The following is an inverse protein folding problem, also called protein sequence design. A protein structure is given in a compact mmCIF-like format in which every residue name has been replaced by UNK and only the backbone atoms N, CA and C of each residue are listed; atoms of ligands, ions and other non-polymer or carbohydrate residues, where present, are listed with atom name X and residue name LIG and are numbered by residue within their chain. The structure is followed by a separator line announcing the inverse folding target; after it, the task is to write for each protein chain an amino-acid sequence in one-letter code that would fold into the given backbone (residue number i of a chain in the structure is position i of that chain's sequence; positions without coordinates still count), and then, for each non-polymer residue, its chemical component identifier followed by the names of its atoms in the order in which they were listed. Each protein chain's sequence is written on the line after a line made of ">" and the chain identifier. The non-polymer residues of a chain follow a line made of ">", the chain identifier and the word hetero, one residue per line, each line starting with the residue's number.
data_IF_908430531940
#
_entry.id   IF_908430531940
#
_cell.length_a   1.000
_cell.length_b   1.000
_cell.length_c   1.000
_cell.angle_alpha   90.00
_cell.angle_beta   90.00
_cell.angle_gamma   90.00
#
_symmetry.space_group_name_H-M   'P 1'
#
loop_
_entity.id
_entity.type
_entity.pdbx_description
1 polymer ?
#
# COMPACT_ATOMS: atom_id res chain seq x y z
N UNK A 1 33.38 -20.29 3.60
CA UNK A 1 31.98 -20.65 3.75
C UNK A 1 31.47 -19.69 4.68
N UNK A 2 31.31 -19.86 6.13
CA UNK A 2 30.73 -18.86 7.16
C UNK A 2 30.40 -17.64 6.49
N UNK A 3 31.46 -16.85 6.33
CA UNK A 3 31.20 -15.37 6.14
C UNK A 3 30.38 -15.03 4.60
N UNK A 4 30.33 -16.29 3.66
CA UNK A 4 29.90 -15.73 2.07
C UNK A 4 28.37 -16.58 3.08
N UNK A 5 27.85 -17.53 3.89
CA UNK A 5 26.46 -17.63 4.46
C UNK A 5 25.87 -16.22 4.98
N UNK A 6 26.45 -15.76 5.71
CA UNK A 6 26.08 -14.72 6.45
C UNK A 6 25.75 -13.48 5.61
N UNK A 7 26.98 -13.46 4.56
CA UNK A 7 26.35 -12.30 3.32
C UNK A 7 24.99 -12.77 2.64
N UNK A 8 25.23 -13.92 2.22
CA UNK A 8 23.52 -14.11 1.54
C UNK A 8 22.65 -14.01 2.28
N UNK A 9 22.63 -14.46 3.90
CA UNK A 9 21.27 -14.40 4.26
C UNK A 9 20.95 -12.98 4.65
N UNK A 10 22.24 -12.36 4.73
CA UNK A 10 21.66 -10.54 4.90
C UNK A 10 21.35 -10.06 3.33
N UNK A 11 21.95 -10.48 2.23
CA UNK A 11 21.35 -9.85 1.20
C UNK A 11 19.84 -10.58 0.74
N UNK A 12 19.38 -11.98 1.40
CA UNK A 12 18.21 -12.32 1.08
C UNK A 12 17.38 -11.36 2.09
N UNK A 13 17.32 -11.20 3.51
CA UNK A 13 17.11 -10.47 3.94
C UNK A 13 16.69 -8.91 3.66
N UNK A 14 17.23 -8.58 3.27
CA UNK A 14 17.35 -7.01 2.28
C UNK A 14 15.86 -7.30 1.27
N UNK A 15 15.72 -7.94 0.64
CA UNK A 15 15.24 -8.55 -0.17
C UNK A 15 13.79 -9.15 -0.13
N UNK A 16 13.41 -9.81 1.14
CA UNK A 16 12.42 -9.75 1.32
C UNK A 16 11.33 -9.50 2.47
N UNK A 17 12.12 -8.09 3.00
CA UNK A 17 11.91 -7.02 3.65
C UNK A 17 10.51 -6.51 2.41
N UNK A 18 10.79 -5.82 1.72
CA UNK A 18 10.19 -5.20 0.59
C UNK A 18 9.03 -5.94 -0.06
N UNK A 19 9.76 -7.48 -0.31
CA UNK A 19 8.47 -8.46 -0.87
C UNK A 19 7.55 -8.93 -0.19
N UNK A 20 8.14 -8.45 1.35
CA UNK A 20 7.09 -8.99 2.39
C UNK A 20 6.46 -7.94 2.79
N UNK A 21 6.32 -6.42 2.35
CA UNK A 21 5.62 -5.60 2.70
C UNK A 21 4.21 -5.26 1.26
N UNK A 22 5.04 -6.03 0.20
CA UNK A 22 4.31 -5.55 -1.14
C UNK A 22 3.69 -6.72 -1.25
N UNK A 23 3.59 -8.07 -0.56
CA UNK A 23 2.83 -9.42 -0.65
C UNK A 23 1.77 -8.85 0.30
N UNK A 24 1.62 -8.20 1.14
CA UNK A 24 1.29 -8.12 2.07
C UNK A 24 0.00 -7.05 1.73
N UNK A 25 0.87 -6.00 1.39
CA UNK A 25 -0.34 -5.05 0.28
C UNK A 25 -1.25 -5.29 -0.10
N UNK A 26 -0.73 -6.19 -1.11
CA UNK A 26 -1.34 -6.85 -2.63
C UNK A 26 -2.50 -7.70 -1.77
N UNK A 27 -2.29 -8.47 -0.96
CA UNK A 27 -3.35 -9.22 0.08
C UNK A 27 -4.01 -8.92 1.26
N UNK A 28 -3.82 -7.97 1.54
CA UNK A 28 -4.80 -7.19 2.81
C UNK A 28 -5.28 -5.67 2.10
N UNK A 29 -4.48 -4.67 1.03
CA UNK A 29 -5.04 -3.55 1.00
C UNK A 29 -5.81 -3.71 -0.50
N UNK A 30 -5.15 -4.27 -1.44
CA UNK A 30 -5.71 -4.56 -2.75
C UNK A 30 -6.91 -5.71 -2.50
N UNK A 31 -6.26 -7.14 -1.94
CA UNK A 31 -7.29 -8.12 -2.21
C UNK A 31 -8.88 -8.24 -0.83
N UNK A 32 -8.75 -6.76 -0.33
CA UNK A 32 -9.91 -7.27 0.86
C UNK A 32 -10.63 -5.29 0.89
N UNK A 33 -11.45 -5.72 0.13
CA UNK A 33 -12.67 -4.81 -0.01
C UNK A 33 -13.05 -3.46 0.76
N UNK A 34 -13.08 -4.17 2.19
CA UNK A 34 -13.13 -3.32 3.38
C UNK A 34 -12.07 -1.87 3.59
N UNK A 35 -10.23 -2.93 3.29
CA UNK A 35 -9.18 -1.74 3.24
C UNK A 35 -9.29 -1.03 2.16
N UNK A 36 -9.62 -1.75 1.13
CA UNK A 36 -9.64 -0.77 -0.32
C UNK A 36 -10.74 0.06 -0.60
N UNK A 37 -11.83 0.43 0.10
CA UNK A 37 -12.61 1.41 0.29
C UNK A 37 -12.13 2.43 1.91
N UNK A 38 -11.48 1.85 2.25
CA UNK A 38 -10.99 2.63 3.72
C UNK A 38 -9.80 3.46 2.80
N UNK A 39 -8.88 2.69 1.96
CA UNK A 39 -7.68 3.57 1.30
C UNK A 39 -8.51 5.16 0.26
N UNK A 40 -9.62 4.67 -0.61
CA UNK A 40 -10.13 5.38 -1.34
C UNK A 40 -11.30 6.25 -0.47
N UNK A 41 -11.41 6.30 0.66
CA UNK A 41 -12.62 6.90 1.13
C UNK A 41 -11.76 8.44 1.08
N UNK A 42 -10.70 8.94 1.52
CA UNK A 42 -10.33 10.15 1.51
C UNK A 42 -10.27 11.18 0.23
N UNK A 43 -10.39 10.44 -0.77
CA UNK A 43 -10.48 10.53 -2.26
C UNK A 43 -11.63 11.56 -2.79
N UNK A 44 -12.60 10.76 -1.85
CA UNK A 44 -14.10 11.77 -2.44
C UNK A 44 -14.07 13.13 -1.91
N UNK A 45 -12.80 13.88 -0.96
CA UNK A 45 -12.94 14.84 -0.81
C UNK A 45 -11.39 15.79 -1.08
N UNK A 46 -10.85 14.67 -2.04
CA UNK A 46 -9.32 15.35 -2.66
C UNK A 46 -9.96 16.14 -3.83
N UNK A 47 -9.63 17.41 -4.35
CA UNK A 47 -10.14 18.83 -5.20
C UNK A 47 -9.75 17.98 -6.90
N UNK A 48 -8.84 17.40 -7.06
CA UNK A 48 -8.26 16.61 -8.47
C UNK A 48 -9.44 15.72 -8.63
N UNK A 49 -9.67 14.63 -7.87
CA UNK A 49 -10.66 13.73 -8.25
C UNK A 49 -12.14 14.65 -7.86
N UNK A 50 -12.60 15.15 -7.29
CA UNK A 50 -14.07 16.12 -7.50
C UNK A 50 -13.77 16.87 -8.75
N UNK A 51 -12.96 17.58 -9.09
CA UNK A 51 -13.06 18.53 -10.62
C UNK A 51 -13.16 17.00 -11.49
N UNK A 52 -12.57 15.88 -11.49
CA UNK A 52 -12.72 15.04 -12.71
C UNK A 52 -13.91 14.44 -12.51
N UNK A 53 -14.83 13.94 -11.63
CA UNK A 53 -16.27 13.75 -11.84
C UNK A 53 -16.85 14.55 -12.14
N UNK A 54 -16.46 16.13 -11.81
CA UNK A 54 -17.26 17.26 -12.10
C UNK A 54 -17.30 17.46 -13.41
N UNK A 55 -15.96 16.92 -14.01
CA UNK A 55 -16.03 17.38 -15.72
C UNK A 55 -17.00 16.33 -16.32
N UNK A 56 -16.65 14.60 -16.00
CA UNK A 56 -17.25 13.86 -16.78
C UNK A 56 -18.69 13.92 -16.66
N UNK A 57 -19.17 14.41 -15.39
CA UNK A 57 -20.36 14.64 -14.84
C UNK A 57 -21.41 15.32 -15.77
N UNK A 58 -20.28 16.91 -16.16
CA UNK A 58 -20.80 17.93 -16.44
C UNK A 58 -20.88 17.63 -18.14
N UNK A 59 -19.55 16.37 -18.86
CA UNK A 59 -19.77 16.78 -20.37
C UNK A 59 -20.73 15.38 -20.51
N UNK A 60 -21.43 14.45 -19.60
CA UNK A 60 -22.50 13.76 -19.99
C UNK A 60 -23.91 13.91 -19.91
N UNK A 61 -23.74 15.08 -19.02
CA UNK A 61 -25.56 15.60 -19.14
C UNK A 61 -25.30 16.50 -19.81
N UNK A 62 -24.46 17.29 -20.60
CA UNK A 62 -24.49 18.24 -21.76
C UNK A 62 -24.58 17.29 -22.78
N UNK A 63 -24.26 16.14 -23.31
CA UNK A 63 -24.14 15.29 -24.65
C UNK A 63 -25.70 15.28 -24.75
N UNK A 64 -27.03 15.02 -23.65
CA UNK A 64 -28.06 15.05 -23.74
C UNK A 64 -28.70 16.51 -24.31
N UNK A 65 -28.46 17.59 -24.01
CA UNK A 65 -29.20 18.77 -23.59
C UNK A 65 -28.52 19.54 -25.06
N UNK A 66 -29.49 20.21 -25.43
CA UNK A 66 -28.85 21.20 -26.74
C UNK A 66 -29.41 22.53 -26.21
N UNK A 67 -29.08 23.74 -26.15
CA UNK A 67 -29.34 24.39 -25.99
C UNK A 67 -29.02 26.25 -26.75
N UNK A 68 -28.06 25.65 -27.87
CA UNK A 68 -27.77 26.31 -28.66
C UNK A 68 -26.70 27.41 -27.92
N UNK A 69 -26.52 28.75 -28.40
CA UNK A 69 -25.77 29.68 -28.07
C UNK A 69 -25.69 29.62 -26.16
N UNK A 70 -26.17 28.99 -25.30
CA UNK A 70 -26.64 29.14 -23.69
C UNK A 70 -25.60 27.61 -23.61
N UNK A 71 -25.23 26.99 -24.51
CA UNK A 71 -24.45 25.94 -24.00
C UNK A 71 -23.23 25.77 -23.24
N UNK A 72 -22.47 26.61 -23.15
CA UNK A 72 -21.05 27.06 -21.89
C UNK A 72 -21.69 27.39 -20.70
N UNK A 73 -22.64 28.69 -21.22
CA UNK A 73 -23.29 28.77 -19.15
C UNK A 73 -24.44 27.88 -18.45
N UNK A 74 -24.68 27.04 -19.63
CA UNK A 74 -25.45 25.77 -18.74
C UNK A 74 -24.42 25.24 -18.46
N UNK A 75 -23.52 24.90 -19.40
CA UNK A 75 -22.44 23.92 -18.70
C UNK A 75 -21.51 24.21 -17.30
N UNK A 76 -21.42 25.55 -17.27
CA UNK A 76 -21.37 25.85 -15.98
C UNK A 76 -22.01 25.79 -14.75
N UNK A 77 -23.21 26.03 -15.38
CA UNK A 77 -24.12 26.02 -13.78
C UNK A 77 -24.37 24.58 -13.78
N UNK A 78 -24.28 23.58 -14.40
CA UNK A 78 -24.00 22.12 -13.97
C UNK A 78 -23.10 21.53 -13.69
N UNK A 79 -21.61 22.06 -13.88
CA UNK A 79 -20.40 21.81 -13.19
C UNK A 79 -20.35 22.44 -12.00
N UNK A 80 -20.53 23.43 -12.10
CA UNK A 80 -20.78 24.02 -10.28
C UNK A 80 -21.67 23.25 -9.13
N UNK A 81 -23.06 22.80 -9.80
CA UNK A 81 -23.79 22.09 -9.11
C UNK A 81 -23.34 20.72 -8.46
N UNK A 82 -22.87 20.26 -9.28
CA UNK A 82 -22.00 19.00 -9.51
C UNK A 82 -20.65 18.71 -8.59
N UNK A 83 -20.16 20.07 -8.53
CA UNK A 83 -18.59 20.64 -7.84
C UNK A 83 -19.14 20.68 -6.34
N UNK A 84 -20.75 21.48 -6.25
CA UNK A 84 -21.43 21.59 -4.44
C UNK A 84 -21.84 20.05 -4.26
N UNK A 85 -22.40 18.98 -4.71
CA UNK A 85 -22.19 18.09 -4.47
C UNK A 85 -21.48 17.27 -4.48
N UNK A 86 -20.05 17.25 -4.38
CA UNK A 86 -19.19 16.85 -4.35
C UNK A 86 -18.43 16.90 -3.06
N UNK A 87 -18.38 18.06 -2.70
CA UNK A 87 -18.00 18.17 -1.49
C UNK A 87 -19.25 17.92 -0.34
N UNK A 88 -20.27 17.16 -0.28
CA UNK A 88 -21.48 16.67 0.59
C UNK A 88 -20.87 15.21 1.47
N UNK A 89 -21.34 14.97 2.00
CA UNK A 89 -21.56 13.82 3.26
C UNK A 89 -22.19 12.98 1.94
N UNK A 90 -23.17 13.08 1.41
CA UNK A 90 -23.96 12.42 0.40
C UNK A 90 -23.20 11.76 -0.54
N UNK A 91 -22.35 12.48 -1.31
CA UNK A 91 -21.51 12.60 -1.83
C UNK A 91 -20.35 10.97 -1.80
N UNK A 92 -19.80 11.61 -0.21
CA UNK A 92 -18.45 10.57 0.16
C UNK A 92 -19.46 9.03 0.61
N UNK A 93 -20.20 9.05 1.01
CA UNK A 93 -21.23 8.04 1.22
C UNK A 93 -21.49 7.08 -0.62
N UNK A 94 -22.09 8.01 -1.52
CA UNK A 94 -21.95 7.27 -2.53
C UNK A 94 -21.07 6.69 -3.11
N UNK A 95 -19.76 7.71 -2.67
CA UNK A 95 -18.30 7.37 -3.59
C UNK A 95 -17.81 6.24 -2.64
N UNK A 96 -17.90 6.04 -1.90
CA UNK A 96 -17.49 4.56 -1.11
C UNK A 96 -18.97 3.73 -1.07
N UNK A 97 -19.76 3.78 -1.83
CA UNK A 97 -20.93 2.27 -2.07
C UNK A 97 -19.99 2.05 -3.63
N UNK A 98 -20.18 3.21 -4.60
CA UNK A 98 -19.47 2.65 -5.83
C UNK A 98 -17.88 2.09 -5.93
N UNK A 99 -17.56 2.38 -4.71
CA UNK A 99 -15.91 1.51 -5.12
C UNK A 99 -16.68 -0.01 -4.43
N UNK A 100 -16.99 -0.12 -3.29
CA UNK A 100 -16.94 -1.17 -2.26
C UNK A 100 -18.03 -2.13 -3.94
N UNK A 101 -19.01 -1.70 -4.14
CA UNK A 101 -19.59 -2.44 -5.01
C UNK A 101 -18.40 -3.17 -6.11
N UNK A 102 -17.91 -2.10 -7.12
CA UNK A 102 -16.92 -2.11 -7.90
C UNK A 102 -16.01 -3.07 -7.50
N UNK A 103 -15.03 -2.22 -6.19
CA UNK A 103 -14.37 -3.67 -6.02
C UNK A 103 -14.34 -5.16 -5.48
N UNK A 104 -15.41 -5.40 -5.05
CA UNK A 104 -16.30 -6.61 -4.80
C UNK A 104 -16.75 -7.66 -5.83
N UNK A 105 -16.93 -6.54 -7.16
CA UNK A 105 -17.12 -7.80 -8.31
C UNK A 105 -16.33 -8.27 -8.98
N UNK A 106 -14.62 -7.06 -8.98
CA UNK A 106 -13.56 -7.83 -9.59
C UNK A 106 -13.06 -8.97 -8.71
N UNK A 107 -13.13 -8.67 -7.26
CA UNK A 107 -12.54 -9.30 -5.72
C UNK A 107 -13.66 -11.15 -6.63
N UNK A 108 -14.38 -10.77 -6.46
CA UNK A 108 -15.53 -12.04 -7.19
C UNK A 108 -14.73 -12.21 -8.48
N UNK A 109 -14.76 -12.05 -9.23
CA UNK A 109 -14.22 -12.61 -10.91
C UNK A 109 -13.04 -13.14 -10.78
N UNK A 110 -12.15 -12.75 -9.83
CA UNK A 110 -10.62 -13.14 -9.84
C UNK A 110 -10.39 -14.87 -9.09
N UNK A 111 -11.71 -14.78 -7.90
CA UNK A 111 -11.91 -16.06 -7.38
C UNK A 111 -12.64 -16.49 -7.88
N UNK A 112 -13.31 -16.54 -9.25
CA UNK A 112 -14.64 -17.65 -9.23
C UNK A 112 -14.16 -18.08 -10.52
N UNK A 113 -12.38 -18.02 -11.11
CA UNK A 113 -12.23 -19.11 -12.05
C UNK A 113 -13.27 -18.99 -13.55
N UNK A 114 -13.85 -18.40 -13.73
CA UNK A 114 -14.65 -18.41 -14.78
C UNK A 114 -13.70 -17.60 -15.75
N UNK A 115 -13.88 -18.05 -16.95
CA UNK A 115 -12.74 -17.65 -18.22
C UNK A 115 -13.62 -16.18 -19.07
N UNK A 116 -14.78 -15.66 -18.17
CA UNK A 116 -15.83 -15.20 -18.94
C UNK A 116 -15.61 -13.31 -18.95
N UNK A 117 -15.67 -12.39 -19.60
CA UNK A 117 -15.85 -11.44 -19.27
C UNK A 117 -16.32 -10.65 -17.96
N UNK A 118 -15.50 -9.53 -17.40
CA UNK A 118 -16.57 -9.27 -15.91
C UNK A 118 -16.98 -8.16 -16.16
N UNK A 119 -18.62 -8.29 -15.97
CA UNK A 119 -19.37 -7.13 -16.59
C UNK A 119 -20.48 -7.36 -15.00
N UNK A 120 -20.14 -5.75 -14.83
CA UNK A 120 -21.00 -5.36 -13.87
C UNK A 120 -22.44 -4.84 -13.52
N UNK A 121 -23.33 -5.51 -13.37
CA UNK A 121 -24.64 -4.98 -13.92
C UNK A 121 -24.60 -3.34 -13.01
N UNK A 122 -25.03 -2.15 -13.12
CA UNK A 122 -25.21 -0.97 -12.78
C UNK A 122 -26.50 -1.13 -11.98
N UNK A 123 -27.48 -1.87 -12.07
CA UNK A 123 -28.69 -1.36 -11.67
C UNK A 123 -28.57 -1.59 -10.28
N UNK A 124 -27.99 -2.46 -8.85
CA UNK A 124 -27.92 -2.34 -8.02
C UNK A 124 -27.02 -1.44 -7.31
N UNK A 125 -26.73 -1.08 -8.10
CA UNK A 125 -25.20 -0.08 -7.90
C UNK A 125 -25.80 1.21 -7.74
N UNK A 126 -26.82 1.63 -8.92
CA UNK A 126 -27.79 2.88 -8.77
C UNK A 126 -28.58 2.95 -7.55
N UNK A 127 -29.18 1.66 -7.74
CA UNK A 127 -30.20 1.68 -6.27
C UNK A 127 -29.93 2.20 -4.74
N UNK A 128 -28.57 1.48 -5.02
CA UNK A 128 -27.56 1.62 -3.62
C UNK A 128 -27.53 2.79 -3.04
N UNK A 129 -26.75 3.70 -4.59
CA UNK A 129 -26.44 5.61 -4.78
C UNK A 129 -27.81 6.23 -4.32
N UNK A 130 -29.07 5.93 -5.21
CA UNK A 130 -30.16 6.45 -5.11
C UNK A 130 -30.55 6.06 -3.65
N UNK A 131 -31.03 5.15 -3.00
CA UNK A 131 -31.52 4.86 -1.45
C UNK A 131 -30.39 5.88 -0.59
N UNK A 132 -29.16 5.85 -0.82
CA UNK A 132 -28.14 6.78 -0.05
C UNK A 132 -28.57 7.85 -0.16
N UNK A 133 -28.57 8.38 -1.05
CA UNK A 133 -28.94 10.01 -1.81
C UNK A 133 -30.00 10.41 -1.05
N UNK A 134 -31.32 9.53 -1.06
CA UNK A 134 -32.70 9.88 -0.78
C UNK A 134 -32.58 9.57 1.15
N UNK A 135 -31.79 8.75 1.67
CA UNK A 135 -31.58 8.75 3.01
C UNK A 135 -31.02 10.50 3.53
N UNK A 136 -29.67 10.72 2.82
CA UNK A 136 -29.24 11.59 2.83
C UNK A 136 -30.04 13.19 2.56
N UNK A 137 -31.39 12.94 1.68
CA UNK A 137 -32.04 13.85 1.98
C UNK A 137 -31.87 15.08 0.64
N UNK A 138 -31.24 14.41 -0.31
CA UNK A 138 -30.85 14.88 -1.51
C UNK A 138 -31.82 15.00 -2.52
N UNK A 139 -32.69 16.18 -3.13
CA UNK A 139 -33.68 16.92 -3.86
C UNK A 139 -33.25 15.75 -5.02
N UNK A 140 -34.77 14.89 -5.45
CA UNK A 140 -34.92 14.50 -7.01
C UNK A 140 -33.84 13.56 -6.65
N UNK A 141 -33.48 12.48 -5.93
CA UNK A 141 -32.57 11.37 -5.37
C UNK A 141 -33.58 10.50 -5.90
N UNK A 142 -34.91 10.00 -5.85
CA UNK A 142 -35.73 9.11 -5.54
C UNK A 142 -36.14 8.79 -7.81
N UNK A 143 -35.97 10.19 -8.24
CA UNK A 143 -36.36 10.25 -9.54
C UNK A 143 -34.98 9.69 -10.30
N UNK A 144 -33.98 8.89 -9.65
CA UNK A 144 -33.11 8.63 -10.36
C UNK A 144 -33.44 6.63 -11.05
N UNK A 145 -33.35 7.29 -12.35
CA UNK A 145 -33.76 6.12 -12.93
C UNK A 145 -32.97 4.48 -13.01
N UNK A 146 -33.26 3.30 -12.40
CA UNK A 146 -32.42 2.60 -12.21
C UNK A 146 -32.73 1.45 -13.31
N UNK A 147 -31.69 1.50 -14.17
CA UNK A 147 -31.76 0.76 -15.87
C UNK A 147 -30.30 -0.66 -15.24
N UNK A 148 -30.65 -1.91 -15.63
CA UNK A 148 -29.96 -3.09 -15.79
C UNK A 148 -29.19 -2.75 -17.02
N UNK A 149 -27.94 -1.55 -16.48
CA UNK A 149 -26.82 -1.41 -17.98
C UNK A 149 -25.27 -2.63 -17.73
N UNK A 150 -25.42 -3.16 -18.01
CA UNK A 150 -23.98 -4.05 -18.35
C UNK A 150 -22.82 -3.46 -18.84
N UNK A 151 -21.96 -3.16 -17.63
CA UNK A 151 -20.46 -2.69 -18.37
C UNK A 151 -19.43 -3.61 -17.84
N UNK A 152 -18.78 -3.68 -18.78
CA UNK A 152 -17.55 -5.24 -18.95
C UNK A 152 -16.44 -4.15 -18.78
N UNK A 153 -16.29 -4.47 -17.00
CA UNK A 153 -14.90 -4.10 -16.42
C UNK A 153 -13.72 -4.42 -16.92
N UNK A 154 -13.43 -5.72 -17.13
CA UNK A 154 -12.27 -6.24 -17.80
C UNK A 154 -12.99 -7.57 -18.46
N UNK A 155 -11.91 -7.23 -19.46
CA UNK A 155 -11.81 -8.89 -20.64
C UNK A 155 -11.14 -9.90 -20.21
N UNK A 156 -12.02 -10.85 -20.40
CA UNK A 156 -11.34 -12.46 -20.02
C UNK A 156 -9.74 -12.23 -20.05
N UNK A 157 -8.84 -11.89 -21.72
CA UNK A 157 -7.93 -11.98 -21.47
C UNK A 157 -6.71 -11.42 -20.51
N UNK A 158 -7.21 -9.98 -20.04
CA UNK A 158 -6.80 -9.34 -18.83
C UNK A 158 -6.99 -10.02 -17.43
N UNK A 159 -7.90 -11.25 -17.18
CA UNK A 159 -8.72 -11.32 -16.33
C UNK A 159 -7.47 -12.67 -16.01
N UNK A 160 -7.08 -13.26 -17.06
CA UNK A 160 -6.20 -15.03 -17.33
C UNK A 160 -5.19 -14.48 -16.63
N UNK A 161 -4.30 -13.30 -17.37
CA UNK A 161 -2.83 -12.79 -16.47
C UNK A 161 -2.85 -12.52 -14.75
N UNK A 162 -4.00 -11.77 -14.69
CA UNK A 162 -4.42 -11.09 -13.39
C UNK A 162 -4.46 -12.16 -12.42
N UNK A 163 -5.29 -13.27 -12.86
CA UNK A 163 -5.62 -13.94 -11.43
C UNK A 163 -4.67 -15.07 -11.36
N UNK A 164 -3.38 -15.40 -11.53
CA UNK A 164 -2.44 -16.05 -12.04
C UNK A 164 -1.64 -15.23 -10.95
N UNK A 165 -1.39 -14.09 -11.02
CA UNK A 165 -0.76 -12.72 -10.46
C UNK A 165 -1.35 -12.84 -9.39
N UNK A 166 -2.64 -12.77 -9.12
CA UNK A 166 -3.27 -12.66 -7.75
C UNK A 166 -3.24 -13.86 -6.94
N UNK A 167 -3.61 -14.89 -7.22
CA UNK A 167 -3.06 -16.14 -6.58
C UNK A 167 -1.69 -16.11 -6.04
N UNK A 168 -0.85 -16.41 -6.88
CA UNK A 168 0.38 -15.90 -6.17
C UNK A 168 1.15 -14.92 -4.75
N UNK A 169 0.32 -14.23 -5.10
CA UNK A 169 0.28 -12.76 -4.49
C UNK A 169 -0.71 -13.16 -3.07
N UNK A 170 -1.64 -13.64 -3.14
CA UNK A 170 -2.53 -14.08 -1.97
C UNK A 170 -1.59 -15.10 -1.47
N UNK A 171 -0.83 -16.04 -1.75
CA UNK A 171 0.09 -16.86 -1.58
C UNK A 171 1.37 -16.20 -0.86
N UNK A 172 1.67 -15.80 -1.22
CA UNK A 172 3.05 -14.99 -1.31
C UNK A 172 2.94 -13.67 0.08
N UNK A 173 1.75 -13.41 0.48
CA UNK A 173 1.07 -12.41 0.94
C UNK A 173 1.32 -12.77 3.35
N UNK A 174 0.91 -14.40 3.11
CA UNK A 174 1.01 -15.07 4.63
C UNK A 174 2.45 -15.47 4.50
N UNK A 175 2.87 -16.04 3.37
CA UNK A 175 4.43 -16.94 3.61
C UNK A 175 5.52 -16.08 3.21
N UNK A 176 5.37 -15.36 2.70
CA UNK A 176 7.19 -14.17 3.15
C UNK A 176 6.96 -14.06 4.15
N UNK A 177 6.27 -12.92 4.68
CA UNK A 177 6.47 -12.26 6.53
C UNK A 177 6.73 -13.35 7.10
N UNK A 178 6.37 -14.49 6.96
CA UNK A 178 6.92 -15.71 7.98
C UNK A 178 8.17 -16.71 7.53
N UNK A 179 8.62 -16.37 6.19
CA UNK A 179 9.66 -16.60 6.04
C UNK A 179 10.69 -15.56 6.32
N UNK A 180 10.23 -15.01 6.31
CA UNK A 180 11.59 -13.68 6.18
C UNK A 180 11.34 -13.46 8.17
N UNK A 181 10.33 -14.11 8.94
CA UNK A 181 10.26 -13.71 10.60
C UNK A 181 11.80 -14.94 10.53
N UNK A 182 11.04 -16.26 10.18
CA UNK A 182 11.71 -17.51 10.00
C UNK A 182 13.52 -17.30 10.30
N UNK A 183 14.02 -17.02 8.89
CA UNK A 183 15.39 -16.93 8.89
C UNK A 183 16.08 -15.61 9.56
N UNK A 184 15.00 -14.56 9.73
CA UNK A 184 16.07 -13.67 10.73
C UNK A 184 15.82 -14.08 12.30
N UNK A 185 15.25 -15.03 13.07
CA UNK A 185 15.26 -15.59 14.22
C UNK A 185 16.35 -17.06 13.95
N UNK A 186 16.58 -17.61 12.70
CA UNK A 186 17.60 -18.69 12.11
C UNK A 186 18.56 -17.92 12.49
N UNK A 187 18.75 -16.95 11.73
CA UNK A 187 20.18 -15.72 11.57
C UNK A 187 21.05 -15.38 13.48
N UNK A 188 20.01 -15.35 13.93
CA UNK A 188 20.38 -14.68 15.40
C UNK A 188 20.49 -16.35 16.50
N UNK A 189 19.63 -17.06 15.78
CA UNK A 189 19.79 -18.56 17.04
C UNK A 189 21.05 -19.25 16.38
N UNK A 190 21.34 -19.19 15.21
CA UNK A 190 22.47 -19.84 14.79
C UNK A 190 23.82 -19.03 15.09
N UNK A 191 24.02 -18.30 15.24
CA UNK A 191 24.78 -17.49 15.75
C UNK A 191 25.68 -17.59 16.89
N UNK A 192 26.79 -18.08 16.82
CA UNK A 192 27.71 -18.66 18.19
C UNK A 192 27.75 -17.48 19.08
N UNK A 193 27.51 -17.90 20.21
CA UNK A 193 27.30 -16.91 21.39
C UNK A 193 28.66 -15.80 21.53
N UNK A 194 29.41 -15.53 21.39
CA UNK A 194 30.68 -14.44 21.12
C UNK A 194 30.23 -13.61 19.71
N UNK A 195 29.24 -14.04 18.73
CA UNK A 195 28.85 -13.24 17.28
C UNK A 195 27.36 -13.09 17.05
N UNK A 196 26.50 -13.33 18.21
CA UNK A 196 25.04 -12.93 18.25
C UNK A 196 25.18 -11.40 18.10
N UNK A 197 25.47 -10.50 18.58
CA UNK A 197 25.63 -9.10 18.53
C UNK A 197 25.67 -8.67 17.02
N UNK A 198 26.73 -8.95 15.92
CA UNK A 198 27.06 -9.13 14.73
C UNK A 198 25.85 -9.54 14.16
N UNK A 199 25.52 -10.47 13.94
CA UNK A 199 24.26 -11.23 13.72
C UNK A 199 22.60 -9.69 13.82
N UNK A 200 22.81 -9.82 15.12
CA UNK A 200 21.39 -8.77 15.41
C UNK A 200 21.91 -7.50 14.72
N UNK A 201 23.32 -7.05 14.70
CA UNK A 201 23.46 -5.60 13.99
C UNK A 201 23.49 -6.06 12.49
N UNK A 202 23.92 -6.98 11.88
CA UNK A 202 23.76 -7.16 10.37
C UNK A 202 21.73 -7.31 9.91
N UNK A 203 21.25 -7.56 10.76
CA UNK A 203 19.68 -8.09 10.40
C UNK A 203 19.06 -6.73 10.72
N UNK A 204 19.16 -5.66 12.06
CA UNK A 204 18.82 -4.15 11.87
C UNK A 204 19.09 -3.96 10.75
N UNK A 205 20.25 -3.92 10.10
CA UNK A 205 20.72 -3.14 8.97
C UNK A 205 20.37 -3.50 7.70
N UNK A 206 20.01 -4.69 7.63
CA UNK A 206 19.39 -5.61 6.46
C UNK A 206 17.96 -4.64 6.24
N UNK A 207 17.35 -5.01 7.63
CA UNK A 207 15.77 -4.74 7.48
C UNK A 207 16.01 -2.87 7.31
N UNK A 208 16.66 -2.42 8.04
CA UNK A 208 16.60 -0.29 7.30
C UNK A 208 16.91 -0.17 5.84
N UNK A 209 18.19 -1.09 5.36
CA UNK A 209 18.34 -1.23 3.66
C UNK A 209 17.34 -1.47 3.08
N UNK A 210 16.36 -2.83 2.96
CA UNK A 210 14.94 -3.47 2.66
C UNK A 210 13.88 -2.33 2.87
N UNK A 211 13.78 -1.35 4.08
CA UNK A 211 13.18 -0.68 4.25
C UNK A 211 13.24 0.71 3.44
N UNK A 212 14.34 1.03 2.91
CA UNK A 212 14.74 1.99 2.32
C UNK A 212 14.79 2.02 1.29
N UNK A 213 14.98 0.48 0.88
CA UNK A 213 14.68 0.06 -0.56
C UNK A 213 13.31 0.20 -1.11
N UNK A 214 11.99 -0.48 -0.08
CA UNK A 214 10.69 -0.05 -0.49
C UNK A 214 10.21 1.60 -0.29
N UNK A 215 10.73 2.10 0.42
CA UNK A 215 10.57 3.55 0.47
C UNK A 215 11.38 4.40 -0.77
N UNK A 216 12.03 4.01 -1.74
CA UNK A 216 12.95 4.49 -2.90
C UNK A 216 12.06 3.99 -4.12
N UNK A 217 11.32 2.21 -3.59
CA UNK A 217 10.81 1.89 -4.75
C UNK A 217 9.64 2.82 -5.11
N UNK A 218 9.06 3.12 -4.37
CA UNK A 218 7.35 3.63 -4.04
C UNK A 218 7.49 5.14 -4.41
N UNK A 219 8.95 5.35 -4.13
CA UNK A 219 9.22 7.14 -4.59
C UNK A 219 9.44 6.84 -6.16
N UNK A 220 10.04 6.15 -6.76
CA UNK A 220 10.20 5.91 -7.85
C UNK A 220 9.08 5.72 -9.06
N UNK A 221 8.39 4.62 -8.26
CA UNK A 221 7.15 4.02 -9.04
C UNK A 221 6.28 5.21 -9.41
N UNK A 222 5.97 5.80 -8.56
CA UNK A 222 4.80 7.27 -8.65
C UNK A 222 5.18 8.18 -9.88
N UNK A 223 6.37 8.80 -10.30
CA UNK A 223 6.51 9.15 -11.60
C UNK A 223 5.90 8.41 -12.97
N UNK A 224 7.10 7.09 -12.49
CA UNK A 224 7.03 6.02 -13.80
C UNK A 224 5.44 5.85 -14.25
N UNK A 225 4.31 5.64 -12.77
CA UNK A 225 3.20 5.23 -13.03
C UNK A 225 2.41 6.27 -13.97
N UNK A 226 3.01 7.78 -13.16
CA UNK A 226 2.01 8.77 -14.44
C UNK A 226 2.56 8.73 -15.50
N UNK A 227 3.64 9.15 -15.66
CA UNK A 227 4.33 9.34 -16.91
C UNK A 227 3.17 8.35 -18.16
N UNK A 228 3.01 6.77 -17.93
CA UNK A 228 2.61 6.22 -19.14
C UNK A 228 1.25 6.22 -19.11
N UNK A 229 0.69 7.17 -18.24
CA UNK A 229 -0.66 7.36 -18.58
C UNK A 229 -0.95 8.37 -19.94
N UNK A 230 -2.09 7.63 -20.44
CA UNK A 230 -2.86 8.27 -21.35
C UNK A 230 -3.01 10.14 -21.39
N UNK A 231 -2.93 10.79 -22.38
CA UNK A 231 -2.97 12.36 -22.33
C UNK A 231 -4.05 13.22 -21.41
N UNK A 232 -5.28 11.93 -21.86
CA UNK A 232 -6.91 12.35 -21.64
C UNK A 232 -6.84 12.12 -19.91
N UNK A 233 -5.68 11.33 -19.38
CA UNK A 233 -5.99 10.95 -17.94
C UNK A 233 -5.39 12.25 -16.72
N UNK A 234 -6.37 12.68 -16.41
CA UNK A 234 -5.96 14.03 -15.18
C UNK A 234 -5.00 12.72 -14.27
N UNK A 235 -3.59 13.58 -14.53
CA UNK A 235 -2.44 13.53 -13.38
C UNK A 235 -2.63 13.24 -12.20
N UNK A 236 -3.61 14.60 -11.72
CA UNK A 236 -3.29 14.87 -10.39
C UNK A 236 -3.83 14.15 -9.76
N UNK A 237 -5.48 13.74 -10.46
CA UNK A 237 -6.19 12.54 -9.47
C UNK A 237 -5.86 11.24 -9.52
N UNK A 238 -4.77 11.18 -10.61
CA UNK A 238 -4.60 9.74 -10.81
C UNK A 238 -3.42 9.75 -9.71
N UNK A 239 -2.36 10.61 -9.58
CA UNK A 239 -1.29 10.71 -8.76
C UNK A 239 -2.13 10.45 -7.13
N UNK A 240 -3.45 11.13 -7.06
CA UNK A 240 -4.04 11.20 -5.71
C UNK A 240 -4.25 10.01 -5.21
N UNK A 241 -4.63 8.92 -6.40
CA UNK A 241 -5.03 7.19 -6.11
C UNK A 241 -3.84 6.78 -6.00
N UNK A 242 -3.00 7.23 -6.80
CA UNK A 242 -0.78 6.38 -6.66
C UNK A 242 -0.89 6.61 -4.68
N UNK A 243 -1.37 7.79 -3.83
CA UNK A 243 -0.68 8.19 -2.85
C UNK A 243 -1.58 7.25 -2.07
N UNK A 244 -3.04 7.56 -2.18
CA UNK A 244 -3.73 6.40 -1.18
C UNK A 244 -3.51 4.80 -1.16
N UNK A 245 -3.50 4.43 -2.51
CA UNK A 245 -3.17 2.97 -2.34
C UNK A 245 -1.87 2.48 -2.16
N UNK A 246 -0.59 3.78 -2.13
CA UNK A 246 0.63 3.44 -1.25
C UNK A 246 0.84 3.45 0.13
N UNK A 247 -0.10 4.37 0.53
CA UNK A 247 -0.16 4.99 1.99
C UNK A 247 0.51 3.49 3.01
N UNK A 248 -0.26 2.55 2.83
CA UNK A 248 0.26 1.17 3.48
C UNK A 248 1.88 1.41 3.68
N UNK A 249 2.25 0.88 2.19
CA UNK A 249 3.35 0.90 2.14
C UNK A 249 4.64 1.76 2.32
N UNK A 250 3.90 3.01 2.35
CA UNK A 250 5.09 4.18 2.83
C UNK A 250 5.13 4.16 4.48
N UNK A 251 3.67 3.69 5.03
CA UNK A 251 3.51 3.57 6.39
C UNK A 251 4.29 2.15 7.05
N UNK A 252 4.29 1.10 6.21
CA UNK A 252 5.47 0.38 7.00
C UNK A 252 6.58 0.17 6.33
N UNK A 253 6.85 0.81 5.50
CA UNK A 253 8.60 1.20 5.30
C UNK A 253 8.90 2.38 6.45
N UNK A 254 8.49 3.14 6.86
CA UNK A 254 9.05 4.19 7.69
C UNK A 254 8.89 3.11 9.27
N UNK A 255 7.62 2.38 9.39
CA UNK A 255 7.95 1.17 10.37
C UNK A 255 8.71 0.60 10.67
N UNK A 256 9.24 -0.41 9.41
CA UNK A 256 10.33 -1.01 9.16
C UNK A 256 11.77 -0.55 9.16
N UNK A 257 12.06 0.86 8.76
CA UNK A 257 13.06 1.38 9.03
C UNK A 257 13.26 1.96 10.43
N UNK A 258 12.37 2.40 11.03
CA UNK A 258 12.48 2.64 12.61
C UNK A 258 12.47 1.45 13.42
N UNK A 259 12.47 0.33 12.95
CA UNK A 259 12.77 -1.06 13.59
C UNK A 259 14.10 -1.60 13.57
N UNK A 260 14.33 -1.27 12.30
CA UNK A 260 15.83 -1.87 11.71
C UNK A 260 17.10 -0.69 12.89
N UNK A 261 16.38 0.33 12.38
CA UNK A 261 17.62 1.84 13.33
C UNK A 261 17.54 1.28 14.92
N UNK A 262 16.15 1.18 15.18
CA UNK A 262 16.31 0.70 16.90
C UNK A 262 16.82 -0.04 17.30
N UNK A 263 16.91 -1.64 16.33
CA UNK A 263 17.65 -3.02 16.55
C UNK A 263 19.31 -2.62 16.48
N UNK A 264 19.76 -1.51 15.63
CA UNK A 264 20.97 -0.74 15.61
C UNK A 264 21.56 -0.38 16.84
N UNK A 265 20.92 0.92 17.33
CA UNK A 265 20.88 1.69 18.37
C UNK A 265 21.69 0.55 19.58
N UNK A 266 20.23 -0.41 19.63
CA UNK A 266 20.13 -1.44 21.09
C UNK A 266 21.41 -1.96 20.91
N UNK A 267 21.76 -2.62 20.08
CA UNK A 267 22.98 -3.24 19.58
C UNK A 267 24.40 -2.70 20.10
N UNK A 268 24.40 -1.12 19.45
CA UNK A 268 25.66 -0.44 20.16
C UNK A 268 25.22 0.24 21.23
N UNK A 269 24.55 0.41 21.51
CA UNK A 269 24.62 0.95 23.37
C UNK A 269 25.08 -0.63 24.09
N UNK A 270 24.20 -1.69 23.97
CA UNK A 270 25.18 -2.82 24.97
C UNK A 270 26.47 -3.29 23.99
N UNK A 271 26.75 -2.84 23.22
CA UNK A 271 28.58 -2.78 23.27
C UNK A 271 29.11 -1.77 24.11
N UNK A 272 28.72 -0.43 24.20
CA UNK A 272 29.38 0.58 24.62
C UNK A 272 29.37 -0.04 26.33
N UNK A 273 28.19 -0.06 26.91
CA UNK A 273 28.34 -0.80 28.39
C UNK A 273 29.04 -1.58 28.85
N UNK A 274 29.22 -2.70 27.88
CA UNK A 274 30.11 -4.07 28.30
C UNK A 274 31.70 -3.41 27.93
N UNK A 275 31.92 -2.23 27.34
CA UNK A 275 33.41 -2.09 27.44
C UNK A 275 33.78 -1.01 28.03
N UNK A 276 32.89 0.04 29.11
CA UNK A 276 32.95 0.34 29.80
C UNK A 276 33.15 -0.36 31.76
N UNK A 277 32.22 -1.12 31.44
CA UNK A 277 32.37 -2.58 32.97
C UNK A 277 33.76 -3.72 33.31
N UNK A 278 34.60 -3.70 31.95
CA UNK A 278 35.65 -4.28 31.96
C UNK A 278 36.32 -3.76 33.32
N UNK A 279 37.23 -4.36 34.34
CA UNK A 279 37.65 -3.93 35.28
C UNK A 279 39.33 -4.15 34.69
N UNK A 280 39.89 -2.85 35.69
CA UNK A 280 41.56 -2.28 35.34
C UNK A 280 41.71 -4.26 35.49
N UNK A 281 42.72 -4.36 34.56
CA UNK A 281 43.97 -5.75 34.80
C UNK A 281 44.46 -5.11 36.00
N UNK A 282 44.35 -6.37 36.79
CA UNK A 282 44.96 -6.54 37.89
C UNK A 282 46.00 -6.53 37.79
N UNK A 283 47.08 -5.25 37.56
CA UNK A 283 48.64 -5.78 37.98
C UNK A 283 49.14 -6.73 38.68
N UNK A 284 49.51 -7.70 37.76
CA UNK A 284 50.17 -8.87 38.81
C UNK A 284 51.64 -8.34 39.02
N UNK A 285 51.59 -8.14 40.72
CA UNK A 285 53.24 -7.53 40.56
C UNK A 285 53.95 -8.63 40.43
N UNK A 286 55.30 -8.70 40.55
CA UNK A 286 56.30 -10.19 40.45
C UNK A 286 56.76 -10.35 41.90
N UNK A 287 57.09 -11.97 41.99
CA UNK A 287 57.45 -12.16 42.80
C UNK A 287 58.72 -11.48 43.10
N UNK A 288 58.91 -10.76 44.70
CA UNK A 288 60.09 -10.61 45.18
C UNK A 288 61.10 -11.66 45.39
N UNK A 289 62.34 -11.54 44.47
CA UNK A 289 63.78 -12.35 44.31
C UNK A 289 63.73 -11.82 45.42
N UNK A 290 63.50 -12.92 46.87
CA UNK A 290 64.29 -12.92 48.25
C UNK A 290 65.65 -12.98 47.75
N UNK A 291 67.42 -12.40 48.29
CA UNK A 291 68.35 -12.66 48.54
C UNK A 291 68.61 -13.67 48.98
N UNK A 292 68.95 -14.90 48.41
CA UNK A 292 70.31 -15.72 49.66
C UNK A 292 71.05 -15.54 49.46
N UNK A 293 72.20 -14.54 50.49
CA UNK A 293 73.24 -14.81 50.55
C UNK A 293 73.47 -15.33 51.75
N UNK A 294 74.50 -16.42 51.75
CA UNK A 294 75.31 -16.96 52.61
C UNK A 294 76.10 -18.16 52.36
#
# INVERSE_FOLDING_TARGET
>A
MRRLLSAALTVLVVLLVPLSALSVWASQEVGNTDRYVAAMAPLAGDPAVQDVVADQVTAQVMKNIDVGPLQSSVGDLVRQAVMSFAGSDAFQAAWNTVNRVAHAAVDKALDSGTGDDVTIDLAPVTERVKQELSDQGVPFADNIPVEHTEVTVLTADKLGELRDGYRWLRIAGIWLPVLTLVLAGLAVLLAVAGRRRRAVTGLGLATALGAVLLLVGVAVARPLALDDLPADVNRAAAGAVYDALTGFLRTAGWVALGLGLAVLLAAWLTGRLRKNSSPPAASVRPPDRAHLTA
#
